data_IF_443445290737
#
_entry.id   IF_443445290737
#
_cell.length_a   1.000
_cell.length_b   1.000
_cell.length_c   1.000
_cell.angle_alpha   90.00
_cell.angle_beta   90.00
_cell.angle_gamma   90.00
#
_symmetry.space_group_name_H-M   'P 1'
#
loop_
_entity.id
_entity.type
_entity.pdbx_description
1 polymer ?
#
# COMPACT_ATOMS: atom_id res chain seq x y z
N UNK A 1 20.92 25.33 -8.32
CA UNK A 1 21.23 25.61 -6.90
C UNK A 1 22.16 25.22 -6.33
N UNK A 2 23.68 25.44 -5.41
CA UNK A 2 24.97 24.85 -5.80
C UNK A 2 24.59 23.24 -4.92
N UNK A 3 25.71 22.52 -4.93
CA UNK A 3 25.39 21.07 -4.12
C UNK A 3 26.03 21.50 -2.29
N UNK A 4 26.71 22.82 -2.47
CA UNK A 4 27.38 22.78 -1.02
C UNK A 4 25.96 23.22 0.23
N UNK A 5 25.08 23.24 -0.39
CA UNK A 5 24.15 23.55 0.27
C UNK A 5 23.63 22.71 1.13
N UNK A 6 24.17 21.18 0.70
CA UNK A 6 23.59 19.96 1.50
C UNK A 6 24.71 19.55 2.65
N UNK A 7 25.87 20.24 2.28
CA UNK A 7 26.78 20.26 3.48
C UNK A 7 28.05 18.47 3.35
N UNK A 8 27.86 18.06 2.27
CA UNK A 8 28.60 16.95 1.55
C UNK A 8 29.94 16.77 1.79
N UNK A 9 30.57 15.78 2.13
CA UNK A 9 32.07 15.86 2.19
C UNK A 9 32.24 15.85 0.52
N UNK A 10 33.64 16.70 0.34
CA UNK A 10 34.42 16.59 -0.88
C UNK A 10 34.08 15.34 -1.74
N UNK A 11 34.49 14.10 -1.24
CA UNK A 11 33.94 12.80 -2.14
C UNK A 11 32.78 12.75 -2.74
N UNK A 12 31.49 13.10 -1.88
CA UNK A 12 30.37 12.98 -2.13
C UNK A 12 29.90 13.61 -3.32
N UNK A 13 30.21 14.96 -2.94
CA UNK A 13 30.14 15.98 -3.65
C UNK A 13 30.47 15.47 -5.59
N UNK A 14 31.50 15.07 -5.11
CA UNK A 14 32.46 14.36 -6.78
C UNK A 14 31.73 13.34 -7.57
N UNK A 15 31.00 12.48 -6.40
CA UNK A 15 30.51 11.14 -6.75
C UNK A 15 29.18 12.01 -7.54
N UNK A 16 28.63 12.84 -6.71
CA UNK A 16 27.07 13.13 -7.37
C UNK A 16 27.44 13.37 -8.39
N UNK A 17 28.35 14.77 -8.78
CA UNK A 17 28.82 15.56 -9.84
C UNK A 17 28.88 14.55 -11.10
N UNK A 18 29.88 12.96 -11.09
CA UNK A 18 30.08 12.59 -11.74
C UNK A 18 29.30 11.47 -11.72
N UNK A 19 28.00 11.31 -11.11
CA UNK A 19 26.46 11.09 -12.01
C UNK A 19 25.87 11.53 -12.47
N UNK A 20 26.16 12.96 -12.46
CA UNK A 20 25.27 13.82 -13.25
C UNK A 20 24.43 14.20 -12.08
N UNK A 21 24.32 14.40 -11.07
CA UNK A 21 23.58 15.14 -10.09
C UNK A 21 24.15 16.63 -9.85
N UNK A 22 23.83 17.29 -10.42
CA UNK A 22 24.15 18.64 -10.85
C UNK A 22 24.00 20.12 -9.73
N UNK A 23 22.24 19.45 -9.15
CA UNK A 23 21.60 20.38 -7.98
C UNK A 23 20.74 19.52 -7.26
N UNK A 24 20.94 20.10 -6.18
CA UNK A 24 20.07 19.40 -5.04
C UNK A 24 18.47 19.57 -5.22
N UNK A 25 17.90 18.37 -5.00
CA UNK A 25 16.53 18.65 -5.18
C UNK A 25 15.86 19.11 -3.48
N UNK A 26 14.92 19.46 -3.66
CA UNK A 26 13.98 20.46 -2.50
C UNK A 26 14.22 19.20 -1.26
N UNK A 27 13.26 17.96 -1.39
CA UNK A 27 13.68 16.90 -0.65
C UNK A 27 14.90 16.61 -0.33
N UNK A 28 16.33 16.85 -0.32
CA UNK A 28 17.36 16.75 -0.10
C UNK A 28 17.78 17.82 0.48
N UNK A 29 17.40 19.26 0.28
CA UNK A 29 17.88 20.29 1.29
C UNK A 29 16.93 20.58 2.70
N UNK A 30 15.61 19.68 2.28
CA UNK A 30 14.59 19.76 3.45
C UNK A 30 15.03 19.03 4.54
N UNK A 31 15.39 17.86 4.56
CA UNK A 31 15.58 16.83 4.81
C UNK A 31 17.15 16.40 5.83
N UNK A 32 18.06 16.64 4.93
CA UNK A 32 19.55 16.23 4.91
C UNK A 32 19.53 16.79 6.28
N UNK A 33 20.11 17.53 6.63
CA UNK A 33 20.39 18.80 7.72
C UNK A 33 20.09 17.90 9.45
N UNK A 34 18.33 17.47 8.85
CA UNK A 34 17.74 16.97 10.02
C UNK A 34 18.11 15.28 10.42
N UNK A 35 18.13 14.83 9.16
CA UNK A 35 18.95 13.42 9.20
C UNK A 35 20.40 13.14 9.92
N UNK A 36 21.03 13.94 9.54
CA UNK A 36 22.44 14.35 9.81
C UNK A 36 22.75 15.02 11.46
N UNK A 37 21.75 15.56 12.03
CA UNK A 37 21.24 16.00 13.40
C UNK A 37 20.91 14.92 13.78
N UNK A 38 20.06 13.62 13.77
CA UNK A 38 20.16 12.87 14.19
C UNK A 38 18.39 12.78 14.80
N UNK A 39 17.84 13.41 14.40
CA UNK A 39 16.12 14.02 14.19
C UNK A 39 15.58 12.90 13.51
N UNK A 40 15.02 11.93 13.99
CA UNK A 40 13.39 11.13 13.12
C UNK A 40 12.50 11.57 12.54
N UNK A 41 13.07 11.52 10.95
CA UNK A 41 12.05 12.34 9.79
C UNK A 41 10.71 11.21 9.18
N UNK A 42 9.94 11.55 8.92
CA UNK A 42 9.05 11.50 8.29
C UNK A 42 9.37 12.20 6.55
N UNK A 43 9.48 11.60 5.25
CA UNK A 43 9.30 12.98 4.36
C UNK A 43 8.24 11.71 3.52
N UNK A 44 7.63 12.82 3.23
CA UNK A 44 6.61 12.41 2.36
C UNK A 44 6.77 13.44 0.51
N UNK A 45 6.56 12.28 -0.66
CA UNK A 45 6.16 13.15 -1.32
C UNK A 45 6.47 12.01 -2.39
N UNK A 46 6.17 12.48 -4.17
CA UNK A 46 5.97 11.88 -5.01
C UNK A 46 7.12 10.85 -5.60
N UNK A 47 7.31 9.98 -6.45
CA UNK A 47 8.19 9.43 -6.87
C UNK A 47 9.54 10.01 -7.81
N UNK A 48 10.57 10.19 -7.71
CA UNK A 48 11.69 10.89 -8.81
C UNK A 48 12.15 11.95 -8.13
N UNK A 49 11.38 12.29 -6.80
CA UNK A 49 12.08 13.55 -5.99
C UNK A 49 13.35 13.75 -5.21
N UNK A 50 14.14 12.12 -5.51
CA UNK A 50 15.28 11.95 -5.26
C UNK A 50 15.28 11.22 -3.21
N UNK A 51 14.36 10.89 -2.84
CA UNK A 51 13.95 10.29 -2.04
C UNK A 51 15.47 9.14 -1.29
N UNK A 52 15.59 8.40 -2.51
CA UNK A 52 16.74 7.15 -2.24
C UNK A 52 18.04 7.91 -2.44
N UNK A 53 18.63 8.96 -3.25
CA UNK A 53 19.79 9.52 -2.99
C UNK A 53 19.92 10.06 -1.84
N UNK A 54 18.97 10.64 -1.20
CA UNK A 54 18.56 11.57 0.07
C UNK A 54 19.58 10.29 1.23
N UNK A 55 18.50 9.46 1.23
CA UNK A 55 19.24 8.64 2.90
C UNK A 55 20.54 7.80 2.64
N UNK A 56 20.73 7.19 1.11
CA UNK A 56 21.92 7.37 0.29
C UNK A 56 22.99 8.11 0.62
N UNK A 57 23.03 9.01 0.24
CA UNK A 57 24.02 10.33 1.02
C UNK A 57 23.82 10.58 2.76
N UNK A 58 22.94 10.46 3.28
CA UNK A 58 23.14 10.80 4.51
C UNK A 58 23.85 9.13 5.60
N UNK A 59 23.44 8.06 4.99
CA UNK A 59 24.08 6.92 5.29
C UNK A 59 25.66 7.03 5.31
N UNK A 60 26.00 7.17 3.66
CA UNK A 60 27.48 7.59 3.65
C UNK A 60 27.94 8.56 4.79
N UNK A 61 27.93 9.91 4.68
CA UNK A 61 27.97 10.89 5.58
C UNK A 61 28.09 10.35 7.02
N UNK A 62 26.62 9.48 7.91
CA UNK A 62 26.91 9.24 9.07
C UNK A 62 27.49 8.47 9.50
N UNK A 63 27.70 7.06 8.53
CA UNK A 63 28.67 5.89 9.02
C UNK A 63 29.82 6.31 9.06
N UNK A 64 30.86 6.85 10.17
CA UNK A 64 32.39 6.67 10.15
C UNK A 64 32.78 5.67 9.84
N UNK A 65 33.67 5.49 9.75
CA UNK A 65 34.69 3.95 8.85
C UNK A 65 35.18 4.09 10.45
N UNK A 66 34.68 2.64 10.75
CA UNK A 66 35.10 1.91 12.21
C UNK A 66 35.15 0.58 11.90
N UNK A 67 35.39 -0.90 11.96
CA UNK A 67 35.37 -1.55 11.92
C UNK A 67 34.25 -2.31 13.18
N UNK A 68 33.10 -2.59 12.49
CA UNK A 68 32.38 -3.40 13.67
C UNK A 68 31.95 -4.18 12.60
N UNK A 69 31.69 -5.69 13.65
CA UNK A 69 31.51 -6.36 13.47
C UNK A 69 29.58 -7.04 13.55
N UNK A 70 29.03 -5.96 13.48
CA UNK A 70 27.65 -5.46 13.38
C UNK A 70 26.80 -4.94 12.59
N UNK A 71 25.76 -4.51 11.68
CA UNK A 71 25.49 -3.56 10.59
C UNK A 71 25.25 -2.51 11.34
N UNK A 72 25.39 -1.52 10.70
CA UNK A 72 25.17 0.07 11.42
C UNK A 72 24.19 0.98 10.91
N UNK A 73 23.46 0.74 9.69
CA UNK A 73 22.54 0.79 9.19
C UNK A 73 21.38 -0.24 8.52
N UNK A 74 20.23 -0.45 8.82
CA UNK A 74 18.98 -1.26 7.96
C UNK A 74 18.20 -0.42 7.40
N UNK A 75 18.20 -0.82 5.75
CA UNK A 75 17.43 -0.16 5.17
C UNK A 75 16.23 -1.47 4.43
N UNK A 76 14.85 -0.96 4.99
CA UNK A 76 13.70 -1.90 4.88
C UNK A 76 13.23 -0.92 3.50
N UNK A 77 12.78 -2.29 2.48
CA UNK A 77 12.52 -1.73 1.13
C UNK A 77 11.37 -3.00 0.29
N UNK A 78 10.32 -2.80 -0.38
CA UNK A 78 9.32 -3.51 -0.39
C UNK A 78 9.32 -4.45 -0.58
N UNK A 79 10.09 -4.69 -1.74
CA UNK A 79 10.77 -6.36 -2.50
C UNK A 79 11.90 -6.20 -3.07
N UNK A 80 12.27 -7.37 -3.61
CA UNK A 80 13.57 -7.56 -4.09
C UNK A 80 14.16 -6.53 -5.33
N UNK A 81 13.46 -6.09 -6.07
CA UNK A 81 13.37 -5.10 -7.13
C UNK A 81 14.37 -3.71 -6.49
N UNK A 82 13.37 -3.05 -5.44
CA UNK A 82 13.90 -2.43 -4.95
C UNK A 82 15.29 -2.01 -4.16
N UNK A 83 15.28 -3.74 -3.40
CA UNK A 83 16.52 -4.11 -3.21
C UNK A 83 17.57 -3.77 -3.88
N UNK A 84 17.61 -4.39 -5.15
CA UNK A 84 18.53 -4.28 -6.38
C UNK A 84 18.91 -2.56 -6.29
N UNK A 85 17.96 -2.08 -6.93
CA UNK A 85 17.82 -0.67 -7.03
C UNK A 85 18.83 0.60 -6.34
N UNK A 86 18.27 0.06 -4.86
CA UNK A 86 18.81 0.71 -3.33
C UNK A 86 20.41 0.24 -3.56
N UNK A 87 21.02 -0.76 -3.44
CA UNK A 87 22.55 -1.25 -3.72
C UNK A 87 23.18 -0.83 -5.17
N UNK A 88 22.39 -0.26 -6.16
CA UNK A 88 22.87 0.02 -7.05
C UNK A 88 23.27 1.79 -6.85
N UNK A 89 22.29 2.72 -6.59
CA UNK A 89 22.49 3.98 -6.34
C UNK A 89 23.88 4.06 -4.35
N UNK A 90 24.01 2.95 -4.27
CA UNK A 90 24.87 3.30 -3.16
C UNK A 90 26.52 2.68 -3.78
N UNK A 91 26.35 2.01 -4.93
CA UNK A 91 27.72 1.82 -5.43
C UNK A 91 27.60 2.67 -6.64
N UNK A 92 26.91 3.61 -6.86
CA UNK A 92 27.05 4.50 -7.66
C UNK A 92 27.92 5.77 -6.91
N UNK A 93 27.36 6.10 -5.73
CA UNK A 93 27.73 6.91 -4.68
C UNK A 93 28.76 6.69 -4.01
N UNK A 94 28.87 5.61 -3.77
CA UNK A 94 30.17 5.41 -2.75
C UNK A 94 31.53 4.87 -3.16
N UNK A 95 31.85 6.17 -2.98
CA UNK A 95 33.56 6.24 -3.19
C UNK A 95 34.59 5.28 -2.27
N UNK A 96 33.97 4.94 -1.06
CA UNK A 96 34.76 4.03 -0.37
C UNK A 96 34.68 2.42 -0.28
N UNK A 97 35.22 2.20 -0.43
CA UNK A 97 35.09 0.06 -0.59
C UNK A 97 35.06 -0.59 0.29
N UNK A 98 35.38 0.41 1.32
CA UNK A 98 35.58 -0.62 2.53
C UNK A 98 33.91 -0.78 3.22
N UNK A 99 33.18 0.12 2.73
CA UNK A 99 32.13 -0.25 3.26
C UNK A 99 31.28 -1.91 2.53
N UNK A 100 30.58 -2.41 3.35
CA UNK A 100 29.93 -3.72 3.34
C UNK A 100 28.99 -4.02 3.05
N UNK A 101 28.02 -3.83 1.89
CA UNK A 101 26.71 -3.26 1.71
C UNK A 101 26.14 -5.32 0.95
N UNK A 102 24.94 -5.33 2.04
CA UNK A 102 24.55 -6.86 1.40
C UNK A 102 23.00 -6.30 1.27
N UNK A 103 22.54 -6.71 -0.09
CA UNK A 103 21.16 -7.13 -0.27
C UNK A 103 20.72 -8.59 0.29
N UNK A 104 19.04 -8.03 1.16
CA UNK A 104 19.00 -9.52 1.67
C UNK A 104 17.09 -9.30 1.16
N UNK A 105 16.86 -10.25 0.16
CA UNK A 105 15.67 -10.42 -0.24
C UNK A 105 15.43 -12.22 -0.33
N UNK A 106 14.08 -12.63 -0.98
CA UNK A 106 13.70 -14.24 -0.31
C UNK A 106 14.73 -14.75 -1.70
N UNK A 107 15.31 -14.13 -2.76
CA UNK A 107 15.64 -15.20 -3.45
C UNK A 107 16.95 -15.75 -3.44
N UNK A 108 17.49 -15.43 -2.17
CA UNK A 108 18.89 -16.18 -1.80
C UNK A 108 18.50 -17.28 -0.66
N UNK A 109 19.08 -18.23 -0.40
CA UNK A 109 19.12 -19.19 0.35
C UNK A 109 19.69 -18.14 1.89
N UNK A 110 18.22 -18.85 2.61
CA UNK A 110 18.35 -17.74 4.50
C UNK A 110 20.10 -18.41 5.25
N UNK A 111 20.49 -19.60 4.39
CA UNK A 111 22.05 -19.80 5.60
C UNK A 111 23.10 -19.27 5.00
N UNK A 112 22.97 -19.02 3.55
CA UNK A 112 23.86 -18.10 2.62
C UNK A 112 23.79 -16.52 3.49
N UNK A 113 23.08 -15.89 3.69
CA UNK A 113 22.56 -14.66 4.01
C UNK A 113 23.19 -14.38 5.58
N UNK A 114 23.13 -16.07 6.13
CA UNK A 114 23.28 -15.96 7.76
C UNK A 114 24.87 -16.31 7.53
N UNK A 115 25.35 -16.88 6.48
CA UNK A 115 26.84 -16.78 6.53
C UNK A 115 27.71 -15.34 6.10
N UNK A 116 26.97 -14.86 5.50
CA UNK A 116 26.84 -13.44 4.47
C UNK A 116 27.03 -12.16 5.77
N UNK A 117 26.31 -12.22 6.65
CA UNK A 117 26.21 -11.22 7.94
C UNK A 117 26.88 -12.00 9.19
N UNK A 118 27.46 -13.10 9.37
CA UNK A 118 28.40 -13.37 10.19
C UNK A 118 30.01 -12.86 9.26
N UNK A 119 30.33 -12.50 8.21
CA UNK A 119 31.67 -12.24 7.99
C UNK A 119 31.79 -10.79 7.90
N UNK A 120 30.49 -10.37 8.51
CA UNK A 120 30.61 -8.42 8.89
C UNK A 120 30.20 -7.98 7.49
N UNK A 121 28.91 -6.73 8.18
CA UNK A 121 28.19 -6.13 7.29
C UNK A 121 27.86 -5.04 7.84
N UNK A 122 28.43 -3.45 6.63
CA UNK A 122 27.86 -2.72 7.64
C UNK A 122 26.71 -1.92 7.17
N UNK A 123 26.46 -2.28 6.15
CA UNK A 123 24.56 -1.52 5.58
C UNK A 123 24.06 -2.85 5.23
N UNK A 124 22.35 -2.70 5.64
CA UNK A 124 21.63 -3.95 4.76
C UNK A 124 21.09 -3.43 4.32
N UNK A 125 20.46 -3.65 3.48
CA UNK A 125 19.86 -3.57 2.43
C UNK A 125 18.16 -4.52 2.74
N UNK A 126 16.58 -4.60 2.98
CA UNK A 126 16.43 -5.70 2.73
C UNK A 126 14.89 -5.88 2.73
N UNK A 127 14.11 -6.36 2.49
CA UNK A 127 12.38 -7.14 2.45
C UNK A 127 12.25 -7.39 3.70
N UNK A 128 11.41 -6.67 4.63
CA UNK A 128 10.88 -7.03 6.09
C UNK A 128 11.20 -7.87 6.20
N UNK A 129 10.53 -8.73 5.83
CA UNK A 129 10.43 -10.40 6.56
C UNK A 129 11.20 -11.18 6.43
N UNK A 130 12.28 -11.31 5.36
CA UNK A 130 13.47 -11.72 4.83
C UNK A 130 14.58 -11.03 6.18
N UNK A 131 14.40 -9.81 6.72
CA UNK A 131 15.26 -9.02 7.55
C UNK A 131 14.91 -9.90 8.92
N UNK A 132 13.44 -10.10 9.10
CA UNK A 132 13.05 -10.26 10.46
C UNK A 132 13.21 -12.35 10.59
N UNK A 133 13.07 -12.87 9.31
CA UNK A 133 13.26 -13.89 9.62
C UNK A 133 15.30 -14.68 9.88
N UNK A 134 15.98 -13.80 9.65
CA UNK A 134 17.31 -13.62 9.95
C UNK A 134 17.46 -13.04 11.71
N UNK A 135 16.85 -12.06 12.11
CA UNK A 135 16.59 -11.37 13.39
C UNK A 135 16.15 -12.22 14.32
N UNK A 136 15.28 -12.83 13.74
CA UNK A 136 14.60 -14.44 14.87
C UNK A 136 15.57 -15.69 14.71
N UNK A 137 16.28 -15.68 13.59
CA UNK A 137 17.54 -16.93 13.96
C UNK A 137 19.17 -16.51 14.20
N UNK A 138 19.07 -15.38 14.98
CA UNK A 138 20.32 -14.72 15.54
C UNK A 138 20.76 -14.31 14.74
N UNK A 139 21.16 -14.35 13.16
CA UNK A 139 21.89 -13.78 12.26
C UNK A 139 22.00 -12.27 12.06
N UNK A 140 21.05 -11.80 12.48
CA UNK A 140 20.70 -10.10 12.07
C UNK A 140 21.33 -9.30 13.73
N UNK A 141 22.16 -8.99 13.84
CA UNK A 141 22.22 -8.40 14.74
C UNK A 141 21.92 -6.89 14.58
N UNK A 142 21.06 -6.18 15.71
CA UNK A 142 20.56 -4.97 15.72
C UNK A 142 21.32 -4.03 16.58
N UNK A 143 21.73 -4.49 17.45
CA UNK A 143 22.19 -3.29 18.52
C UNK A 143 23.28 -2.42 18.19
N UNK A 144 23.67 -2.85 17.07
CA UNK A 144 24.68 -1.19 16.55
C UNK A 144 24.14 -0.59 15.49
N UNK A 145 23.05 -1.16 14.76
CA UNK A 145 22.43 -0.05 14.20
C UNK A 145 22.10 1.73 14.67
N UNK A 146 22.78 2.74 13.70
CA UNK A 146 22.12 3.61 14.17
C UNK A 146 21.52 4.68 13.43
N UNK A 147 21.28 4.18 12.17
CA UNK A 147 19.75 4.35 10.98
C UNK A 147 19.13 3.02 10.52
N UNK A 148 18.12 3.65 10.91
CA UNK A 148 16.63 2.77 10.45
C UNK A 148 16.01 3.18 9.35
N UNK A 149 15.85 2.92 8.13
CA UNK A 149 15.43 3.55 7.44
C UNK A 149 13.74 2.69 6.02
N UNK A 150 13.25 3.34 6.61
CA UNK A 150 11.95 2.51 5.53
C UNK A 150 11.63 3.63 4.36
N UNK A 151 12.17 3.02 3.17
CA UNK A 151 11.67 3.20 2.30
C UNK A 151 10.41 2.66 1.13
N UNK A 152 9.79 3.59 0.46
CA UNK A 152 8.50 3.50 0.22
C UNK A 152 7.49 2.69 0.99
N UNK A 153 7.34 3.16 2.55
CA UNK A 153 6.54 2.71 3.52
C UNK A 153 5.25 2.42 3.07
N UNK A 154 4.47 2.96 1.96
CA UNK A 154 3.31 3.22 1.42
C UNK A 154 2.45 1.31 0.92
N UNK A 155 4.14 1.07 0.24
CA UNK A 155 3.94 -0.31 -0.50
C UNK A 155 4.22 -1.13 0.41
N UNK A 156 5.17 -1.19 0.96
CA UNK A 156 5.19 -1.69 2.52
C UNK A 156 4.06 -2.38 3.19
N UNK A 157 3.42 -1.17 3.18
CA UNK A 157 1.69 -1.31 3.85
C UNK A 157 0.67 -1.98 2.92
N UNK A 158 0.93 -1.34 1.49
CA UNK A 158 0.14 -1.78 0.75
C UNK A 158 0.46 -3.73 0.88
N UNK A 159 1.66 -4.21 0.87
CA UNK A 159 1.90 -5.49 0.72
C UNK A 159 1.54 -6.23 2.27
N UNK A 160 1.60 -5.83 3.06
CA UNK A 160 0.74 -6.37 4.34
C UNK A 160 2.59 -6.60 5.36
N UNK A 161 3.37 -6.36 5.07
CA UNK A 161 4.85 -6.16 6.13
C UNK A 161 4.86 -5.33 7.07
N UNK A 162 3.83 -5.12 7.58
CA UNK A 162 3.89 -3.82 9.08
C UNK A 162 4.21 -4.36 10.04
N UNK A 163 4.10 -5.43 10.11
CA UNK A 163 4.60 -6.30 11.53
C UNK A 163 6.01 -6.54 11.46
N UNK A 164 6.82 -7.31 10.51
CA UNK A 164 8.16 -7.37 10.31
C UNK A 164 8.94 -5.91 10.81
N UNK A 165 8.54 -4.72 10.10
CA UNK A 165 8.88 -3.63 10.33
C UNK A 165 9.07 -3.17 11.81
N UNK A 166 8.15 -3.13 12.92
CA UNK A 166 7.66 -2.64 13.90
C UNK A 166 8.60 -3.50 14.88
N UNK A 167 8.55 -4.82 14.55
CA UNK A 167 9.71 -5.80 15.20
C UNK A 167 10.88 -5.31 15.40
N UNK A 168 11.65 -5.29 13.90
CA UNK A 168 13.05 -4.60 13.89
C UNK A 168 13.16 -3.85 14.35
N UNK A 169 12.37 -2.74 14.28
CA UNK A 169 12.40 -0.78 14.59
C UNK A 169 12.50 -0.85 16.32
N UNK A 170 11.35 -1.91 16.75
CA UNK A 170 11.59 -1.83 18.12
C UNK A 170 12.75 -2.70 18.77
N UNK A 171 13.57 -3.74 17.88
CA UNK A 171 14.89 -3.94 18.37
C UNK A 171 15.78 -2.89 18.06
N UNK A 172 16.15 -2.11 17.44
CA UNK A 172 16.89 -0.94 16.95
C UNK A 172 16.78 0.46 17.91
N UNK A 173 16.62 0.02 19.13
CA UNK A 173 15.60 1.18 19.71
C UNK A 173 16.38 2.87 20.26
N UNK A 174 18.07 2.42 19.81
CA UNK A 174 18.83 3.96 19.90
C UNK A 174 19.57 4.00 18.01
N UNK A 175 18.48 3.53 17.28
CA UNK A 175 18.35 3.90 16.10
C UNK A 175 17.43 5.23 15.71
N UNK A 176 18.05 6.24 14.98
CA UNK A 176 17.40 7.28 14.38
C UNK A 176 16.74 6.74 13.00
N UNK A 177 14.72 6.90 13.12
CA UNK A 177 14.15 6.10 12.10
C UNK A 177 14.31 7.42 11.05
N UNK A 178 14.25 7.27 10.18
CA UNK A 178 13.86 7.84 9.14
C UNK A 178 12.97 6.85 7.85
N UNK A 179 12.00 7.54 7.47
CA UNK A 179 10.90 7.34 6.73
C UNK A 179 10.73 8.06 5.12
N UNK A 180 10.54 7.89 4.04
CA UNK A 180 10.15 8.00 2.87
C UNK A 180 9.00 6.93 2.89
N UNK A 181 8.18 7.70 1.98
CA UNK A 181 6.80 7.47 1.32
C UNK A 181 6.46 8.26 0.39
N UNK A 182 5.50 8.42 0.08
CA UNK A 182 4.19 9.09 -1.09
C UNK A 182 3.19 9.69 -0.89
N UNK A 183 2.56 9.11 0.13
CA UNK A 183 1.41 9.03 1.00
C UNK A 183 1.67 8.85 2.56
N UNK A 184 1.53 9.97 3.37
CA UNK A 184 1.07 9.74 4.72
C UNK A 184 -0.51 9.17 4.96
N UNK A 185 -0.75 7.78 5.38
CA UNK A 185 -2.02 7.26 5.65
C UNK A 185 -2.33 6.92 7.34
N UNK A 186 -3.85 7.08 7.45
CA UNK A 186 -3.87 6.28 8.78
C UNK A 186 -3.18 4.84 8.92
N UNK A 187 -3.00 3.75 8.36
CA UNK A 187 -2.45 2.36 8.06
C UNK A 187 -1.05 2.50 8.51
N UNK A 188 -0.17 3.66 7.50
CA UNK A 188 1.31 3.79 7.89
C UNK A 188 1.70 4.46 9.30
N UNK A 189 0.81 5.66 9.47
CA UNK A 189 0.76 6.17 11.12
C UNK A 189 0.44 4.94 12.02
N UNK A 190 -0.59 4.17 11.88
CA UNK A 190 -0.42 3.01 13.24
C UNK A 190 0.96 2.07 12.89
N UNK A 191 1.73 2.11 11.43
CA UNK A 191 2.85 1.32 11.79
C UNK A 191 4.02 2.09 12.82
N UNK A 192 3.98 3.13 12.16
CA UNK A 192 5.32 4.36 12.73
C UNK A 192 5.00 4.55 14.57
N UNK A 193 4.13 4.64 14.58
CA UNK A 193 3.60 4.87 16.25
C UNK A 193 4.07 4.46 17.21
N UNK A 194 4.17 3.54 17.11
CA UNK A 194 5.03 2.38 18.52
C UNK A 194 6.08 2.83 18.31
N UNK A 195 7.16 3.02 17.52
CA UNK A 195 8.64 3.26 17.35
C UNK A 195 8.94 5.22 17.53
N UNK A 196 8.26 5.36 16.61
CA UNK A 196 8.31 7.04 16.52
C UNK A 196 7.51 8.05 16.92
N UNK A 197 7.81 8.77 17.98
CA UNK A 197 6.93 9.58 19.06
C UNK A 197 6.41 10.74 18.48
N UNK A 198 7.83 11.41 17.92
CA UNK A 198 7.77 13.13 17.56
C UNK A 198 8.49 13.15 16.08
N UNK A 199 8.21 12.59 14.98
CA UNK A 199 9.42 12.59 13.94
C UNK A 199 9.06 14.04 12.96
N UNK A 200 9.81 14.57 12.44
CA UNK A 200 9.78 15.82 11.87
C UNK A 200 9.17 15.37 10.56
N UNK A 201 8.05 16.01 10.03
CA UNK A 201 7.16 15.44 9.01
C UNK A 201 7.59 16.19 7.86
N UNK A 202 7.76 16.25 6.71
CA UNK A 202 8.32 17.24 5.71
C UNK A 202 7.55 16.60 4.03
N UNK A 203 6.78 17.80 3.93
CA UNK A 203 6.13 17.05 2.44
C UNK A 203 6.48 17.78 1.32
N UNK A 204 7.14 17.72 0.10
CA UNK A 204 7.60 18.07 -0.93
C UNK A 204 6.75 17.63 -1.71
N UNK A 205 6.16 18.60 -2.51
CA UNK A 205 5.12 18.38 -3.22
C UNK A 205 5.36 18.83 -4.99
N UNK A 206 5.69 18.07 -5.85
CA UNK A 206 5.72 17.94 -7.59
C UNK A 206 4.88 17.80 -8.36
N UNK A 207 4.48 19.18 -8.23
CA UNK A 207 2.63 18.99 -9.63
C UNK A 207 3.34 19.96 -10.59
N UNK A 208 2.73 19.21 -11.86
CA UNK A 208 3.08 19.67 -13.36
C UNK A 208 3.45 21.14 -13.05
N UNK A 209 3.84 21.82 -14.47
CA UNK A 209 4.39 22.70 -14.00
C UNK A 209 3.51 23.77 -14.82
N UNK A 210 2.29 23.05 -15.50
CA UNK A 210 1.10 23.44 -16.27
C UNK A 210 0.02 22.79 -16.12
N UNK A 211 -0.83 23.56 -14.74
CA UNK A 211 -2.46 22.73 -14.64
C UNK A 211 -3.11 22.60 -15.85
N UNK A 212 -3.67 21.28 -15.20
CA UNK A 212 -5.10 20.93 -17.17
C UNK A 212 -6.14 21.34 -16.54
N UNK A 213 -7.18 22.35 -17.31
CA UNK A 213 -8.35 22.48 -17.43
C UNK A 213 -9.25 21.51 -16.77
N UNK A 214 -9.15 21.27 -15.37
CA UNK A 214 -10.16 19.72 -15.47
C UNK A 214 -11.48 20.34 -14.45
N UNK A 215 -12.41 19.79 -14.89
CA UNK A 215 -13.59 19.57 -13.94
C UNK A 215 -13.39 19.70 -12.37
N UNK A 216 -14.24 20.07 -11.22
CA UNK A 216 -14.18 20.63 -10.06
C UNK A 216 -13.85 19.12 -9.85
N UNK A 217 -12.89 18.63 -8.92
CA UNK A 217 -12.87 17.39 -8.06
C UNK A 217 -12.86 17.29 -7.19
N UNK A 218 -13.26 16.40 -6.46
CA UNK A 218 -13.96 16.02 -4.77
C UNK A 218 -13.57 14.67 -4.72
N UNK A 219 -12.54 14.64 -3.54
CA UNK A 219 -12.15 13.61 -2.92
C UNK A 219 -12.86 12.66 -1.36
N UNK A 220 -13.30 12.12 -1.51
CA UNK A 220 -13.35 11.19 -0.59
C UNK A 220 -12.37 10.06 0.29
N UNK A 221 -12.39 10.54 1.01
CA UNK A 221 -11.13 9.09 2.02
C UNK A 221 -11.71 8.33 2.58
N UNK A 222 -11.88 6.64 2.62
CA UNK A 222 -12.99 5.67 3.28
C UNK A 222 -11.73 4.89 3.74
N UNK A 223 -12.01 4.04 4.98
CA UNK A 223 -11.36 2.79 5.25
C UNK A 223 -11.85 1.70 4.51
N UNK A 224 -12.60 1.46 3.35
CA UNK A 224 -12.71 0.52 2.71
C UNK A 224 -13.88 0.41 1.80
N UNK A 225 -14.02 -1.08 1.09
CA UNK A 225 -14.84 -0.44 0.04
C UNK A 225 -16.06 -0.92 0.13
N UNK A 226 -16.66 -1.41 1.45
CA UNK A 226 -18.19 -1.36 2.31
C UNK A 226 -18.47 -0.11 2.45
N UNK A 227 -17.98 0.94 3.33
CA UNK A 227 -18.00 1.99 3.16
C UNK A 227 -18.24 3.10 1.53
N UNK A 228 -17.19 2.50 1.00
CA UNK A 228 -17.51 3.52 -0.23
C UNK A 228 -18.95 3.11 -1.09
N UNK A 229 -20.01 1.81 -0.67
CA UNK A 229 -20.65 1.49 -0.85
C UNK A 229 -21.89 2.10 -0.18
N UNK A 230 -21.94 2.74 1.02
CA UNK A 230 -22.21 3.61 1.92
C UNK A 230 -22.68 4.55 1.69
N UNK A 231 -21.20 5.04 1.49
CA UNK A 231 -21.12 6.39 1.06
C UNK A 231 -21.90 6.66 -0.47
N UNK A 232 -21.84 5.84 -1.68
CA UNK A 232 -22.43 6.36 -2.72
C UNK A 232 -24.06 6.08 -2.52
N UNK A 233 -25.21 5.08 -1.67
CA UNK A 233 -25.88 5.20 -1.27
C UNK A 233 -26.37 6.41 -0.81
N UNK A 234 -25.59 6.75 0.31
CA UNK A 234 -26.25 7.87 1.03
C UNK A 234 -26.10 9.53 -0.18
N UNK A 235 -24.99 9.49 -1.09
CA UNK A 235 -25.15 10.88 -1.98
C UNK A 235 -26.44 10.61 -2.94
N UNK A 236 -26.53 8.94 -3.41
CA UNK A 236 -27.57 8.65 -4.39
C UNK A 236 -29.13 9.49 -3.71
N UNK A 237 -29.10 9.26 -2.44
CA UNK A 237 -30.15 9.11 -1.56
C UNK A 237 -31.15 10.86 -1.74
N UNK A 238 -30.02 11.66 -2.41
CA UNK A 238 -30.60 13.03 -2.71
C UNK A 238 -30.91 12.95 -4.21
N UNK A 239 -31.69 13.08 -4.64
CA UNK A 239 -32.78 12.72 -6.29
C UNK A 239 -32.31 14.26 -6.60
N UNK A 240 -32.43 15.31 -6.46
CA UNK A 240 -32.80 16.52 -6.84
C UNK A 240 -30.88 17.01 -7.01
N UNK A 241 -30.10 16.38 -6.46
CA UNK A 241 -28.47 17.22 -6.80
C UNK A 241 -28.25 15.85 -7.86
N UNK A 242 -28.38 14.65 -7.58
CA UNK A 242 -27.72 14.04 -8.25
C UNK A 242 -29.00 13.10 -9.00
N UNK A 243 -29.34 14.34 -9.80
CA UNK A 243 -30.46 13.54 -11.21
C UNK A 243 -29.55 12.84 -12.42
N UNK A 244 -28.45 12.96 -13.01
CA UNK A 244 -28.03 12.10 -13.49
C UNK A 244 -26.73 11.84 -13.18
N UNK A 245 -25.88 10.34 -13.06
CA UNK A 245 -24.83 10.49 -12.44
C UNK A 245 -24.24 8.99 -13.46
N UNK A 246 -22.63 9.32 -13.78
CA UNK A 246 -21.99 7.95 -14.19
C UNK A 246 -21.43 7.59 -13.15
N UNK A 247 -21.04 5.87 -12.94
CA UNK A 247 -20.25 5.24 -11.94
C UNK A 247 -19.11 4.62 -12.25
N UNK A 248 -17.92 4.94 -12.23
CA UNK A 248 -16.77 4.07 -12.66
C UNK A 248 -16.37 2.94 -11.34
N UNK A 249 -16.58 1.72 -12.05
CA UNK A 249 -15.71 0.57 -10.97
C UNK A 249 -14.90 -0.33 -12.08
N UNK A 250 -13.94 -0.76 -11.88
CA UNK A 250 -12.90 -1.60 -12.59
C UNK A 250 -13.19 -2.73 -13.10
N UNK A 251 -14.42 -3.90 -12.45
CA UNK A 251 -14.68 -4.89 -13.74
C UNK A 251 -16.29 -4.87 -13.33
N UNK A 252 -16.27 -5.72 -14.44
CA UNK A 252 -18.11 -6.01 -14.82
C UNK A 252 -18.67 -6.83 -13.49
N UNK A 253 -17.77 -7.52 -12.63
CA UNK A 253 -18.22 -8.37 -11.15
C UNK A 253 -18.83 -7.32 -10.50
N UNK A 254 -17.51 -6.16 -10.23
CA UNK A 254 -18.00 -5.41 -9.32
C UNK A 254 -18.73 -4.26 -10.20
N UNK A 255 -19.09 -3.91 -10.77
CA UNK A 255 -20.39 -3.08 -11.61
C UNK A 255 -22.08 -3.75 -11.09
N UNK A 256 -22.20 -5.27 -11.56
CA UNK A 256 -23.11 -6.05 -10.75
C UNK A 256 -23.15 -6.67 -9.48
N UNK A 257 -22.17 -6.40 -8.49
CA UNK A 257 -21.81 -6.43 -7.12
C UNK A 257 -22.76 -4.84 -6.58
N UNK A 258 -22.15 -3.89 -7.17
CA UNK A 258 -22.93 -2.41 -6.96
C UNK A 258 -24.18 -2.56 -7.49
N UNK A 259 -24.58 -3.26 -8.29
CA UNK A 259 -26.08 -2.77 -9.15
C UNK A 259 -27.38 -3.57 -7.75
N UNK A 260 -26.57 -5.02 -7.54
CA UNK A 260 -27.45 -5.72 -6.35
C UNK A 260 -27.62 -4.82 -5.29
N UNK A 261 -26.54 -4.04 -4.61
CA UNK A 261 -26.66 -3.60 -3.42
C UNK A 261 -28.15 -2.52 -3.50
N UNK A 262 -27.57 -1.75 -4.65
CA UNK A 262 -28.71 -0.60 -4.35
C UNK A 262 -29.92 -0.91 -5.42
N UNK A 263 -29.97 -1.78 -5.79
CA UNK A 263 -30.98 -2.00 -6.85
C UNK A 263 -32.48 -2.22 -6.04
N UNK A 264 -32.78 -2.59 -4.47
CA UNK A 264 -32.98 -2.99 -2.74
C UNK A 264 -33.58 -1.33 -2.47
N UNK A 265 -32.83 -0.41 -2.75
CA UNK A 265 -32.93 1.44 -2.51
C UNK A 265 -33.77 2.12 -3.58
N UNK A 266 -33.29 1.77 -4.66
CA UNK A 266 -33.29 2.92 -6.02
C UNK A 266 -34.00 2.01 -7.04
N UNK A 267 -35.35 1.38 -7.39
CA UNK A 267 -35.64 0.30 -8.31
C UNK A 267 -36.08 1.03 -9.13
N UNK A 268 -35.79 1.00 -10.16
CA UNK A 268 -35.60 1.10 -11.47
C UNK A 268 -35.28 2.15 -11.79
N UNK A 269 -34.18 2.67 -11.03
CA UNK A 269 -33.32 4.32 -11.51
C UNK A 269 -31.82 3.76 -12.06
N UNK A 270 -31.71 2.61 -11.59
CA UNK A 270 -30.30 2.55 -11.68
C UNK A 270 -30.00 1.27 -12.92
N UNK A 271 -28.79 1.36 -13.20
CA UNK A 271 -28.83 0.49 -14.71
C UNK A 271 -27.30 0.20 -14.85
N UNK A 272 -27.01 -0.65 -15.74
CA UNK A 272 -25.77 -1.07 -16.40
C UNK A 272 -25.08 -0.93 -17.18
N UNK A 273 -24.23 -0.41 -17.80
CA UNK A 273 -23.76 -0.33 -19.06
C UNK A 273 -23.28 -1.41 -19.58
N UNK A 274 -23.84 -2.28 -20.67
CA UNK A 274 -23.71 -3.36 -21.21
C UNK A 274 -23.41 -5.01 -20.31
N UNK A 275 -24.61 -4.61 -19.92
CA UNK A 275 -24.66 -5.84 -18.10
C UNK A 275 -23.81 -6.89 -19.09
N UNK A 276 -23.49 -7.94 -17.75
CA UNK A 276 -23.22 -9.22 -18.15
C UNK A 276 -24.51 -10.24 -18.00
N UNK A 277 -25.35 -9.78 -17.59
CA UNK A 277 -27.04 -10.86 -17.46
C UNK A 277 -28.26 -9.75 -18.11
N UNK A 278 -28.74 -10.89 -18.69
CA UNK A 278 -29.77 -10.18 -19.57
C UNK A 278 -31.26 -9.87 -18.65
N UNK A 279 -31.04 -10.30 -17.62
CA UNK A 279 -32.53 -9.80 -15.91
C UNK A 279 -31.94 -8.46 -15.68
N UNK A 280 -30.91 -7.66 -15.87
CA UNK A 280 -30.44 -6.59 -14.95
C UNK A 280 -30.87 -5.34 -16.23
N UNK A 281 -31.54 -4.31 -15.50
CA UNK A 281 -31.89 -3.42 -16.56
C UNK A 281 -30.55 -2.61 -16.59
N UNK A 282 -30.21 -2.44 -18.05
CA UNK A 282 -28.78 -2.44 -18.63
C UNK A 282 -29.36 -1.64 -19.95
N UNK A 283 -27.86 -0.64 -20.25
CA UNK A 283 -27.97 0.34 -21.80
C UNK A 283 -27.01 -0.62 -22.39
N UNK A 284 -27.05 -0.79 -24.03
CA UNK A 284 -25.55 -0.83 -24.96
C UNK A 284 -24.79 0.14 -25.05
N UNK A 285 -25.93 1.58 -25.36
CA UNK A 285 -25.43 2.82 -25.47
C UNK A 285 -25.62 3.71 -24.47
N UNK A 286 -24.48 4.68 -24.28
CA UNK A 286 -24.82 5.77 -23.32
C UNK A 286 -25.75 7.07 -23.92
N UNK A 287 -26.55 7.09 -25.37
CA UNK A 287 -27.21 7.87 -25.77
C UNK A 287 -28.56 7.45 -24.96
N UNK A 288 -29.11 6.44 -24.76
CA UNK A 288 -30.11 5.61 -24.36
C UNK A 288 -30.54 5.99 -22.90
N UNK A 289 -29.31 6.14 -22.39
CA UNK A 289 -29.27 6.23 -20.70
C UNK A 289 -29.38 8.11 -20.88
N UNK A 290 -28.84 8.42 -21.77
CA UNK A 290 -29.09 10.21 -21.34
C UNK A 290 -30.25 10.69 -21.73
N UNK A 291 -31.27 9.99 -22.75
CA UNK A 291 -32.05 9.99 -23.05
C UNK A 291 -33.43 9.99 -21.98
N UNK A 292 -33.24 8.74 -21.27
CA UNK A 292 -34.06 8.39 -20.11
C UNK A 292 -34.03 9.07 -19.28
N UNK A 293 -35.33 9.69 -18.62
CA UNK A 293 -35.17 10.49 -17.36
C UNK A 293 -35.22 9.47 -16.01
N UNK A 294 -36.42 8.91 -16.51
CA UNK A 294 -36.09 7.88 -15.20
C UNK A 294 -34.81 6.97 -14.81
N UNK A 295 -33.68 6.78 -15.53
CA UNK A 295 -32.68 5.73 -15.38
C UNK A 295 -32.14 7.32 -14.89
N UNK A 296 -31.46 7.06 -13.62
CA UNK A 296 -30.85 8.17 -12.88
C UNK A 296 -29.09 7.64 -12.58
N UNK A 297 -28.96 6.67 -12.75
CA UNK A 297 -27.37 6.28 -12.04
C UNK A 297 -26.83 4.90 -13.33
N UNK A 298 -25.88 5.56 -13.98
CA UNK A 298 -25.18 4.22 -14.45
C UNK A 298 -23.56 3.66 -14.39
N UNK A 299 -23.97 2.73 -14.38
CA UNK A 299 -22.73 1.32 -13.49
C UNK A 299 -21.68 1.28 -14.87
N UNK A 300 -20.70 1.65 -15.03
CA UNK A 300 -20.01 1.59 -16.30
C UNK A 300 -18.48 0.76 -15.57
N UNK A 301 -17.93 -0.58 -15.91
CA UNK A 301 -17.23 -1.30 -16.00
C UNK A 301 -15.79 -0.65 -16.99
N UNK A 302 -14.59 -0.14 -16.32
CA UNK A 302 -13.78 -0.10 -16.55
C UNK A 302 -12.92 -1.28 -17.88
N UNK A 303 -13.21 -2.81 -17.58
CA UNK A 303 -13.08 -3.62 -17.84
C UNK A 303 -13.84 -3.97 -19.27
N UNK A 304 -12.61 -3.88 -20.26
CA UNK A 304 -13.22 -3.38 -21.70
C UNK A 304 -14.11 -2.48 -22.36
N UNK A 305 -13.78 -1.62 -21.99
CA UNK A 305 -14.58 -0.37 -21.87
C UNK A 305 -13.68 0.46 -23.01
N UNK A 306 -13.88 0.97 -24.51
CA UNK A 306 -13.05 2.08 -25.26
C UNK A 306 -14.30 3.09 -24.86
N UNK A 307 -13.59 4.13 -25.39
CA UNK A 307 -14.38 5.95 -25.00
C UNK A 307 -15.43 5.36 -24.95
N UNK A 308 -15.76 6.63 -23.95
CA UNK A 308 -17.33 6.09 -23.84
C UNK A 308 -17.80 8.31 -23.65
N UNK A 309 -18.60 8.69 -23.97
CA UNK A 309 -18.65 10.00 -24.47
C UNK A 309 -20.15 10.20 -23.48
N UNK A 310 -19.20 10.81 -22.27
CA UNK A 310 -19.92 11.35 -20.88
C UNK A 310 -20.39 12.61 -20.75
N UNK A 311 -20.10 13.38 -22.26
CA UNK A 311 -20.46 14.92 -22.47
C UNK A 311 -21.94 15.25 -22.00
N UNK A 312 -22.46 15.85 -21.17
CA UNK A 312 -23.50 16.60 -20.46
C UNK A 312 -24.14 15.60 -19.97
N UNK A 313 -23.34 14.72 -18.87
CA UNK A 313 -23.89 14.20 -17.57
C UNK A 313 -22.97 15.06 -16.71
N UNK A 314 -24.01 16.22 -15.42
CA UNK A 314 -22.87 16.54 -14.37
C UNK A 314 -22.44 16.03 -13.78
N UNK A 315 -22.62 14.72 -13.39
CA UNK A 315 -21.86 14.07 -11.91
C UNK A 315 -20.95 12.73 -12.68
N UNK A 316 -19.94 12.89 -12.28
CA UNK A 316 -19.04 11.21 -12.57
C UNK A 316 -18.58 10.83 -11.08
N UNK A 317 -18.64 9.77 -10.91
CA UNK A 317 -18.16 9.16 -9.49
C UNK A 317 -17.32 7.63 -9.87
N UNK A 318 -16.06 7.87 -9.38
CA UNK A 318 -15.18 7.11 -9.44
C UNK A 318 -15.11 6.02 -8.28
N UNK A 319 -16.03 5.14 -8.13
CA UNK A 319 -16.14 4.36 -7.23
C UNK A 319 -14.76 3.34 -6.66
N UNK A 320 -13.96 2.92 -7.98
CA UNK A 320 -12.64 2.82 -7.51
C UNK A 320 -11.79 3.24 -9.03
N UNK A 321 -10.73 3.61 -8.58
CA UNK A 321 -9.45 3.72 -9.64
C UNK A 321 -9.25 3.55 -10.77
N UNK A 322 -9.26 3.79 -11.58
CA UNK A 322 -8.67 3.09 -12.53
C UNK A 322 -7.21 2.45 -12.98
N UNK A 323 -7.43 1.16 -13.62
CA UNK A 323 -5.78 0.87 -13.49
C UNK A 323 -4.51 1.59 -13.95
N UNK A 324 -5.06 2.87 -14.74
CA UNK A 324 -4.23 3.90 -15.88
C UNK A 324 -4.87 4.74 -15.43
N UNK A 325 -3.85 5.81 -14.71
CA UNK A 325 -4.34 7.10 -14.68
C UNK A 325 -4.65 7.85 -15.95
N UNK A 326 -4.52 7.97 -16.95
CA UNK A 326 -5.11 8.50 -18.13
C UNK A 326 -6.14 7.91 -18.17
N UNK A 327 -6.97 7.02 -18.13
CA UNK A 327 -8.03 6.89 -18.31
C UNK A 327 -9.21 7.99 -17.66
N UNK A 328 -8.78 7.86 -16.19
CA UNK A 328 -9.29 8.59 -15.62
C UNK A 328 -9.11 10.21 -16.02
N UNK A 329 -7.91 10.85 -15.92
CA UNK A 329 -7.61 12.05 -16.64
C UNK A 329 -8.19 12.65 -18.02
N UNK A 330 -8.29 11.53 -18.86
CA UNK A 330 -9.28 12.09 -19.72
C UNK A 330 -10.58 12.26 -19.37
N UNK A 331 -11.38 11.60 -18.67
CA UNK A 331 -12.77 12.20 -17.56
C UNK A 331 -13.13 13.24 -17.25
N UNK A 332 -11.80 13.42 -16.45
CA UNK A 332 -11.87 14.89 -15.87
C UNK A 332 -11.57 15.69 -16.67
N UNK A 333 -10.20 16.25 -17.61
CA UNK A 333 -9.92 17.01 -18.62
C UNK A 333 -11.38 17.69 -19.27
N UNK A 334 -11.39 18.92 -19.27
CA UNK A 334 -12.71 19.94 -19.52
C UNK A 334 -12.23 19.83 -20.97
N UNK A 335 -13.53 19.71 -21.97
CA UNK A 335 -13.67 19.99 -23.09
C UNK A 335 -14.98 20.24 -23.62
N UNK A 336 -15.11 22.07 -23.12
CA UNK A 336 -16.11 22.80 -23.30
C UNK A 336 -16.34 23.32 -22.05
N UNK A 337 -17.54 24.23 -22.05
CA UNK A 337 -18.11 24.57 -21.34
C UNK A 337 -18.97 24.47 -20.30
N UNK A 338 -18.81 22.76 -20.39
CA UNK A 338 -19.89 21.59 -19.30
C UNK A 338 -19.34 21.72 -17.85
N UNK A 339 -20.56 22.43 -16.93
CA UNK A 339 -19.88 21.67 -15.48
C UNK A 339 -19.94 21.04 -15.06
N UNK A 340 -19.07 19.52 -15.05
CA UNK A 340 -18.98 18.30 -14.52
C UNK A 340 -18.34 18.71 -13.13
N UNK A 341 -18.42 17.61 -12.05
CA UNK A 341 -18.23 17.64 -10.39
C UNK A 341 -17.86 15.81 -10.79
N UNK A 342 -16.69 15.54 -10.79
CA UNK A 342 -15.87 14.21 -10.47
C UNK A 342 -15.69 14.29 -9.42
N UNK A 343 -15.98 12.93 -8.56
CA UNK A 343 -16.18 12.65 -7.40
C UNK A 343 -15.44 10.79 -7.65
N UNK A 344 -14.02 11.45 -6.55
CA UNK A 344 -13.38 10.35 -6.42
C UNK A 344 -13.21 9.31 -4.96
N UNK A 345 -13.57 8.27 -4.79
CA UNK A 345 -13.85 7.57 -3.32
C UNK A 345 -12.34 6.82 -3.26
N UNK A 346 -11.37 6.98 -2.14
CA UNK A 346 -10.27 6.65 -2.40
C UNK A 346 -10.32 5.43 -0.88
N UNK A 347 -9.35 4.48 -0.94
CA UNK A 347 -9.24 3.91 0.62
C UNK A 347 -8.11 4.32 1.02
N UNK A 348 -7.18 4.15 1.81
CA UNK A 348 -5.55 4.69 2.09
C UNK A 348 -4.37 3.76 1.51
N UNK A 349 -4.91 3.07 1.02
CA UNK A 349 -4.33 1.94 -0.11
C UNK A 349 -4.08 2.75 -1.55
N UNK A 350 -5.08 3.51 -1.77
CA UNK A 350 -5.80 4.12 -3.34
C UNK A 350 -4.97 5.30 -3.35
N UNK A 351 -4.43 5.76 -2.50
CA UNK A 351 -4.03 7.28 -1.84
C UNK A 351 -2.86 7.56 -3.12
N UNK A 352 -2.29 6.86 -3.34
CA UNK A 352 -0.82 6.59 -4.09
C UNK A 352 -1.12 6.95 -5.63
N UNK A 353 -2.39 6.01 -6.16
CA UNK A 353 -3.03 6.88 -7.33
C UNK A 353 -3.77 7.85 -7.43
N UNK A 354 -4.02 8.49 -6.28
CA UNK A 354 -4.63 9.80 -6.17
C UNK A 354 -3.81 10.80 -6.67
N UNK A 355 -3.02 10.44 -5.37
CA UNK A 355 -1.28 11.72 -6.15
C UNK A 355 -0.98 11.38 -7.21
N UNK A 356 -0.70 10.16 -8.30
CA UNK A 356 -0.36 9.99 -9.09
C UNK A 356 -0.79 10.78 -10.22
N UNK A 357 -2.33 10.39 -10.13
CA UNK A 357 -3.35 11.51 -11.06
C UNK A 357 -3.15 13.03 -10.57
N UNK A 358 -3.02 13.76 -9.25
CA UNK A 358 -2.80 15.17 -8.92
C UNK A 358 -1.67 15.53 -9.89
N UNK A 359 -0.80 15.06 -9.44
CA UNK A 359 0.92 15.22 -9.90
C UNK A 359 0.70 15.24 -11.87
N UNK A 360 -0.16 14.72 -12.62
CA UNK A 360 -0.32 14.32 -13.98
C UNK A 360 -0.99 15.38 -14.32
N UNK A 361 -1.72 15.97 -13.35
CA UNK A 361 -3.03 17.35 -13.78
C UNK A 361 -2.56 18.74 -13.42
N UNK A 362 -1.71 18.22 -12.15
CA UNK A 362 -0.60 19.91 -12.37
C UNK A 362 -1.69 20.57 -11.00
N UNK A 363 -2.86 19.67 -10.37
CA UNK A 363 -3.66 19.87 -9.11
C UNK A 363 -4.13 19.26 -8.59
N UNK A 364 -4.62 19.64 -6.80
CA UNK A 364 -5.39 18.94 -5.84
C UNK A 364 -6.56 18.74 -5.93
N UNK A 365 -6.60 17.66 -5.72
CA UNK A 365 -8.61 17.13 -5.55
C UNK A 365 -9.14 18.00 -4.31
N UNK A 366 -9.79 18.30 -3.98
CA UNK A 366 -10.42 19.15 -2.86
C UNK A 366 -10.82 17.37 -1.75
N UNK A 367 -10.53 17.86 -0.97
CA UNK A 367 -10.88 16.50 0.50
C UNK A 367 -11.75 17.12 0.93
N UNK A 368 -12.80 16.05 0.87
CA UNK A 368 -14.03 16.21 1.15
C UNK A 368 -14.34 15.26 2.93
N UNK A 369 -15.12 16.08 3.96
CA UNK A 369 -15.66 15.39 4.74
C UNK A 369 -16.39 14.39 4.95
N UNK A 370 -16.41 13.49 5.86
CA UNK A 370 -17.28 12.09 5.79
C UNK A 370 -18.87 12.75 6.04
N UNK A 371 -19.91 12.87 5.28
CA UNK A 371 -20.99 13.12 5.96
C UNK A 371 -21.34 12.27 7.53
N UNK A 372 -21.72 12.84 8.70
CA UNK A 372 -21.91 12.13 9.84
C UNK A 372 -23.07 11.43 9.83
N UNK A 373 -23.96 10.81 8.71
CA UNK A 373 -24.84 10.15 8.35
C UNK A 373 -24.04 8.44 8.22
N UNK A 374 -22.95 8.69 7.21
CA UNK A 374 -22.29 7.83 7.16
C UNK A 374 -22.22 6.58 8.06
N UNK A 375 -22.56 5.11 7.60
CA UNK A 375 -22.47 4.33 8.55
C UNK A 375 -20.62 3.60 8.07
N UNK A 376 -19.90 3.64 8.58
CA UNK A 376 -18.39 3.24 8.49
C UNK A 376 -18.32 2.04 8.99
N UNK A 377 -17.65 0.81 8.38
CA UNK A 377 -17.78 -0.68 8.89
C UNK A 377 -16.38 -0.73 9.16
N UNK A 378 -16.29 -1.06 10.13
CA UNK A 378 -14.49 -1.57 10.50
C UNK A 378 -14.36 -2.84 10.23
N UNK A 379 -13.29 -3.31 9.57
CA UNK A 379 -12.63 -4.22 8.75
C UNK A 379 -12.70 -5.58 9.63
N UNK A 380 -12.22 -5.33 10.89
CA UNK A 380 -12.09 -6.31 11.79
C UNK A 380 -14.06 -7.03 12.57
N UNK A 381 -14.54 -6.16 12.53
CA UNK A 381 -16.29 -6.90 12.57
C UNK A 381 -16.22 -8.22 11.84
N UNK A 382 -16.12 -8.22 10.87
CA UNK A 382 -16.34 -8.65 9.34
C UNK A 382 -15.80 -10.58 10.21
N UNK A 383 -14.53 -10.46 10.98
CA UNK A 383 -14.17 -11.42 11.51
C UNK A 383 -14.23 -12.23 12.50
N UNK A 384 -14.94 -11.39 13.50
CA UNK A 384 -15.89 -11.65 14.99
C UNK A 384 -17.70 -12.27 14.51
N UNK A 385 -17.81 -12.12 13.39
CA UNK A 385 -19.37 -12.46 13.35
C UNK A 385 -19.06 -14.13 12.57
N UNK A 386 -18.07 -14.22 11.35
CA UNK A 386 -18.17 -15.70 11.12
C UNK A 386 -17.18 -17.13 12.29
N UNK A 387 -16.93 -16.48 13.83
CA UNK A 387 -17.02 -17.24 14.42
C UNK A 387 -17.91 -17.82 15.19
N UNK A 388 -19.37 -16.57 15.24
CA UNK A 388 -20.11 -17.03 16.30
C UNK A 388 -21.41 -17.74 15.58
N UNK A 389 -21.29 -17.67 14.43
CA UNK A 389 -22.50 -19.05 13.85
C UNK A 389 -22.29 -20.49 13.76
N UNK A 390 -21.87 -21.01 14.41
CA UNK A 390 -21.53 -22.38 14.90
C UNK A 390 -21.49 -22.73 16.55
N UNK A 391 -22.64 -21.96 16.83
CA UNK A 391 -22.75 -22.60 18.05
C UNK A 391 -24.50 -22.87 18.53
N UNK A 392 -24.64 -23.95 17.87
CA UNK A 392 -25.96 -24.96 17.93
C UNK A 392 -25.79 -25.30 19.63
N UNK A 393 -26.90 -24.95 20.18
CA UNK A 393 -27.16 -25.19 21.80
C UNK A 393 -27.16 -26.73 21.59
N UNK A 394 -26.50 -27.01 22.45
CA UNK A 394 -26.88 -28.50 23.32
C UNK A 394 -26.68 -28.35 24.76
N UNK A 395 -27.14 -28.22 25.33
CA UNK A 395 -27.84 -27.94 26.89
C UNK A 395 -26.99 -29.37 27.60
N UNK A 396 -26.25 -29.49 28.01
CA UNK A 396 -25.62 -30.02 29.59
C UNK A 396 -24.67 -30.21 29.96
N UNK A 397 -23.83 -29.91 30.73
CA UNK A 397 -22.95 -31.08 32.09
C UNK A 397 -21.50 -29.86 31.66
N UNK A 398 -21.46 -29.54 32.95
CA UNK A 398 -19.88 -28.74 33.05
C UNK A 398 -18.94 -29.61 33.61
N UNK A 399 -17.88 -29.36 32.69
CA UNK A 399 -16.57 -29.63 32.53
C UNK A 399 -15.49 -28.52 31.66
N UNK A 400 -14.67 -28.63 32.19
CA UNK A 400 -13.60 -27.54 31.62
C UNK A 400 -13.26 -28.31 30.02
N UNK A 401 -12.81 -26.96 29.27
CA UNK A 401 -12.43 -26.82 28.25
C UNK A 401 -11.25 -27.40 27.37
N UNK A 402 -10.63 -28.43 28.67
CA UNK A 402 -9.16 -29.40 28.07
C UNK A 402 -9.45 -30.77 27.07
N UNK A 403 -11.00 -31.54 27.23
CA UNK A 403 -10.98 -32.30 26.96
C UNK A 403 -11.80 -33.16 25.54
N UNK A 404 -11.28 -32.53 24.45
CA UNK A 404 -12.43 -33.05 23.30
C UNK A 404 -12.21 -34.08 22.99
N UNK A 405 -13.31 -35.20 23.66
CA UNK A 405 -13.24 -36.13 22.85
C UNK A 405 -13.65 -36.67 21.21
N UNK A 406 -12.63 -37.08 20.56
CA UNK A 406 -12.79 -37.82 19.43
C UNK A 406 -13.59 -38.19 18.61
N UNK A 407 -14.30 -38.17 17.96
CA UNK A 407 -15.58 -38.61 17.00
C UNK A 407 -15.04 -40.08 16.69
N UNK A 408 -15.88 -40.98 17.13
CA UNK A 408 -15.46 -42.42 16.67
C UNK A 408 -15.15 -42.83 15.43
N UNK A 409 -15.71 -41.96 14.48
CA UNK A 409 -14.59 -41.63 12.63
C UNK A 409 -13.27 -40.91 12.90
N UNK A 410 -12.59 -40.66 13.91
CA UNK A 410 -11.30 -39.49 13.54
C UNK A 410 -10.65 -40.94 14.54
N UNK A 411 -10.86 -41.75 15.03
CA UNK A 411 -9.90 -42.85 15.76
C UNK A 411 -8.58 -43.16 15.00
N UNK A 412 -7.73 -42.70 14.56
CA UNK A 412 -6.76 -42.95 14.61
C UNK A 412 -5.94 -43.09 15.41
N UNK A 413 -5.49 -44.44 15.73
CA UNK A 413 -5.08 -44.89 17.25
C UNK A 413 -3.93 -45.24 17.05
N UNK A 414 -2.98 -43.81 17.67
CA UNK A 414 -1.65 -43.47 17.35
C UNK A 414 -0.41 -44.22 18.42
N UNK A 415 -1.23 -44.48 19.43
CA UNK A 415 -0.40 -45.26 20.73
C UNK A 415 -0.52 -46.68 20.47
N UNK A 416 0.31 -47.06 19.57
CA UNK A 416 1.08 -48.55 19.60
C UNK A 416 2.44 -48.62 20.64
N UNK A 417 1.69 -49.63 21.53
CA UNK A 417 3.02 -50.38 22.30
C UNK A 417 4.44 -51.01 21.43
N UNK A 418 5.70 -50.62 21.68
CA UNK A 418 6.63 -51.00 20.62
C UNK A 418 6.79 -52.06 19.67
N UNK A 419 5.75 -52.63 19.70
CA UNK A 419 5.31 -53.89 18.79
C UNK A 419 4.71 -53.63 17.47
N UNK A 420 3.88 -52.72 17.27
CA UNK A 420 2.85 -52.72 16.35
C UNK A 420 3.04 -51.81 15.50
N UNK A 421 4.79 -51.00 14.62
CA UNK A 421 4.62 -50.29 14.24
C UNK A 421 5.28 -51.08 12.70
N UNK A 422 4.81 -52.13 13.07
CA UNK A 422 5.12 -53.32 11.67
C UNK A 422 4.10 -53.59 10.50
N UNK A 423 3.02 -52.75 11.25
CA UNK A 423 1.68 -53.68 10.38
C UNK A 423 1.32 -52.25 9.71
N UNK A 424 1.61 -51.21 9.27
CA UNK A 424 1.14 -50.09 8.46
C UNK A 424 2.29 -50.21 7.33
N UNK A 425 3.34 -50.32 7.65
CA UNK A 425 4.51 -50.62 6.65
C UNK A 425 4.03 -51.57 5.80
N UNK A 426 3.87 -52.84 6.11
CA UNK A 426 3.73 -54.16 5.81
C UNK A 426 2.29 -53.94 4.86
N UNK A 427 1.40 -53.43 5.01
CA UNK A 427 0.02 -53.33 4.08
C UNK A 427 0.60 -52.34 2.55
N UNK A 428 1.49 -51.75 2.59
CA UNK A 428 1.85 -51.04 1.84
C UNK A 428 2.97 -52.13 0.73
N UNK A 429 2.99 -52.85 1.46
CA UNK A 429 4.35 -53.88 0.38
C UNK A 429 3.51 -54.83 -0.16
N UNK A 430 2.45 -55.50 0.13
CA UNK A 430 1.63 -56.27 -0.68
C UNK A 430 0.94 -55.48 -1.90
N UNK A 431 0.76 -54.82 -1.91
CA UNK A 431 0.42 -54.07 -3.41
C UNK A 431 1.46 -53.82 -4.41
N UNK A 432 2.50 -54.00 -4.31
CA UNK A 432 3.42 -54.27 -5.30
C UNK A 432 4.38 -55.55 -5.08
N UNK A 433 3.27 -56.03 -5.86
CA UNK A 433 3.56 -57.27 -6.95
C UNK A 433 2.74 -58.01 -7.56
#
# INVERSE_FOLDING_TARGET
MSLDKLKLSKPLVAAMTDAGFLTPKEVQLKTMSRILGGQDVIAVGPEGIGKTTTYVLATLMKLKYAFEEAPRALILVPDAEHVAEVIAQFNLLNRNKTFRIVGIDSSGGIDTQMNELTDGVDIIVAVPDRARALYLKLALNTNKIQLFIVDNAELIVKKGLQLPVVELANSAQKAQHVIFTEVLHDKLNHMLNPFMKFPAIIEVQELAEKEAEVHQQLLYQVPNFRTKLNLLTLLMSDAEVFDKVVVFVNTKLTAQTVYKNFNHVNEGEISIYRSLFFDDAGFDDIQDFKNIAEARILIVANEGLQDLDITGIPFIIHLELPEHKETLIKRIVKHGDDEVVAITFSTDIELIEVRKIEQAIGALMEVMDLPDDLKIVDATASKAKKKKSTDVEDEDSGRGAAFHEKKASNVKNYNYSAGTKAKMTYKNKKGLS
#
